data_IF_132033439027
#
_entry.id   IF_132033439027
#
_cell.length_a   1.000
_cell.length_b   1.000
_cell.length_c   1.000
_cell.angle_alpha   90.00
_cell.angle_beta   90.00
_cell.angle_gamma   90.00
#
_symmetry.space_group_name_H-M   'P 1'
#
loop_
_entity.id
_entity.type
_entity.pdbx_description
1 polymer ?
#
# COMPACT_ATOMS: atom_id res chain seq x y z
N UNK A 1 26.51 34.20 -0.22
CA UNK A 1 25.76 34.28 1.42
C UNK A 1 25.53 32.33 1.43
N UNK A 2 26.11 31.80 1.73
CA UNK A 2 25.80 30.34 2.15
C UNK A 2 25.00 29.78 2.98
N UNK A 3 23.51 29.15 2.71
CA UNK A 3 22.55 28.74 3.14
C UNK A 3 23.20 27.27 4.40
N UNK A 4 23.37 27.77 5.45
CA UNK A 4 23.63 26.33 6.30
C UNK A 4 22.30 25.50 6.43
N UNK A 5 22.32 23.73 5.88
CA UNK A 5 21.12 23.46 6.64
C UNK A 5 21.08 23.19 7.95
N UNK A 6 19.96 23.36 8.33
CA UNK A 6 19.44 23.28 9.83
C UNK A 6 19.47 22.01 10.27
N UNK A 7 20.42 21.70 11.05
CA UNK A 7 19.98 19.62 12.21
C UNK A 7 18.58 20.21 12.66
N UNK A 8 17.59 19.49 12.58
CA UNK A 8 16.69 19.31 12.85
C UNK A 8 17.42 18.17 14.13
N UNK A 9 17.69 18.85 15.14
CA UNK A 9 18.08 18.01 16.30
C UNK A 9 16.75 18.13 17.38
N UNK A 10 15.56 16.79 16.97
CA UNK A 10 14.90 16.36 17.94
C UNK A 10 14.75 15.13 17.95
N UNK A 11 15.68 13.96 18.92
CA UNK A 11 15.36 13.35 19.87
C UNK A 11 14.61 11.67 19.11
N UNK A 12 14.87 11.57 18.20
CA UNK A 12 14.38 10.09 17.69
C UNK A 12 16.03 9.06 17.93
N UNK A 13 16.39 8.00 17.96
CA UNK A 13 17.50 7.62 17.60
C UNK A 13 17.70 7.10 16.37
N UNK A 14 18.46 7.35 15.63
CA UNK A 14 18.84 7.02 14.30
C UNK A 14 19.03 5.43 13.97
N UNK A 15 19.36 4.80 15.61
CA UNK A 15 20.18 3.48 14.73
C UNK A 15 18.97 2.78 14.83
N UNK A 16 19.33 1.13 14.36
CA UNK A 16 18.07 0.31 15.01
C UNK A 16 18.14 -0.25 16.82
N UNK A 17 17.23 -0.43 16.94
CA UNK A 17 16.95 -1.43 18.37
C UNK A 17 18.21 -2.25 18.52
N UNK A 18 18.83 -1.92 19.93
CA UNK A 18 19.82 -3.41 20.46
C UNK A 18 21.37 -3.88 19.67
N UNK A 19 21.66 -2.80 18.70
CA UNK A 19 22.47 -3.45 18.20
C UNK A 19 22.36 -4.89 17.46
N UNK A 20 21.10 -5.01 16.97
CA UNK A 20 20.49 -6.29 16.41
C UNK A 20 21.06 -6.78 14.83
N UNK A 21 21.65 -5.60 14.86
CA UNK A 21 21.50 -5.39 12.72
C UNK A 21 23.51 -6.61 12.76
N UNK A 22 24.03 -6.41 13.73
CA UNK A 22 25.64 -6.84 13.82
C UNK A 22 26.34 -8.16 13.68
N UNK A 23 24.73 -9.05 14.57
CA UNK A 23 24.90 -10.45 14.34
C UNK A 23 23.96 -11.53 13.45
N UNK A 24 22.85 -10.58 12.95
CA UNK A 24 21.93 -11.31 12.04
C UNK A 24 22.61 -12.65 11.18
N UNK A 25 22.19 -13.31 11.13
CA UNK A 25 22.28 -14.56 10.39
C UNK A 25 22.44 -14.13 8.86
N UNK A 26 23.53 -14.72 7.61
CA UNK A 26 23.33 -14.10 6.49
C UNK A 26 21.84 -14.75 5.89
N UNK A 27 21.50 -13.65 4.51
CA UNK A 27 20.25 -13.73 4.19
C UNK A 27 19.23 -13.14 5.40
N UNK A 28 19.10 -12.84 6.62
CA UNK A 28 18.08 -12.15 7.27
C UNK A 28 18.65 -10.99 7.40
N UNK A 29 17.35 -10.22 7.15
CA UNK A 29 16.79 -8.26 6.93
C UNK A 29 15.62 -8.73 8.19
N UNK A 30 16.09 -7.17 8.88
CA UNK A 30 15.41 -6.86 9.98
C UNK A 30 14.93 -5.49 10.02
N UNK A 31 13.66 -5.49 9.93
CA UNK A 31 12.85 -3.81 9.15
C UNK A 31 12.61 -3.55 10.94
N UNK A 32 12.79 -1.68 11.06
CA UNK A 32 12.13 -1.08 12.18
C UNK A 32 11.13 -0.35 11.81
N UNK A 33 9.85 -0.39 11.69
CA UNK A 33 9.17 0.41 11.20
C UNK A 33 8.52 1.79 12.18
N UNK A 34 8.68 2.91 11.49
CA UNK A 34 8.89 3.97 12.69
C UNK A 34 7.81 4.32 13.19
N UNK A 35 7.02 5.31 13.99
CA UNK A 35 5.68 5.76 14.07
C UNK A 35 5.42 7.09 13.25
N UNK A 36 6.57 8.12 12.64
CA UNK A 36 6.64 8.81 11.60
C UNK A 36 7.08 8.66 10.28
N UNK A 37 6.48 6.77 9.89
CA UNK A 37 6.91 6.66 8.39
C UNK A 37 8.05 5.79 7.55
N UNK A 38 9.21 6.55 8.87
CA UNK A 38 10.51 6.02 8.17
C UNK A 38 10.87 4.25 8.49
N UNK A 39 11.64 3.82 7.67
CA UNK A 39 11.89 2.74 7.71
C UNK A 39 13.60 2.39 8.29
N UNK A 40 13.57 1.64 8.53
CA UNK A 40 15.27 1.07 9.34
C UNK A 40 15.56 -0.34 8.52
N UNK A 41 16.44 -0.74 7.63
CA UNK A 41 16.67 -1.81 7.32
C UNK A 41 17.98 -2.23 8.31
N UNK A 42 18.41 -3.11 8.91
CA UNK A 42 19.11 -3.93 9.00
C UNK A 42 19.51 -5.21 8.43
N UNK A 43 20.86 -5.45 8.32
CA UNK A 43 21.03 -6.92 7.60
C UNK A 43 22.67 -7.35 8.24
N UNK A 44 23.24 -7.87 7.19
CA UNK A 44 24.81 -8.08 7.83
C UNK A 44 25.89 -7.15 7.44
N UNK A 45 25.37 -6.42 6.55
CA UNK A 45 26.35 -5.68 6.24
C UNK A 45 25.75 -4.18 6.98
N UNK A 46 25.28 -3.96 7.79
CA UNK A 46 24.69 -3.11 9.06
C UNK A 46 23.28 -2.96 8.49
N UNK A 47 23.55 -1.17 9.34
CA UNK A 47 21.71 -0.77 9.56
C UNK A 47 21.76 0.73 8.51
N UNK A 48 20.57 0.75 7.26
CA UNK A 48 20.02 1.90 6.79
C UNK A 48 19.09 2.39 6.73
N UNK A 49 18.63 3.41 6.30
CA UNK A 49 17.49 3.90 6.25
C UNK A 49 16.92 3.75 4.55
N UNK A 50 15.61 3.16 4.72
CA UNK A 50 14.99 3.06 3.55
C UNK A 50 14.19 4.03 2.25
N UNK A 51 14.35 4.75 1.59
CA UNK A 51 13.97 5.96 1.00
C UNK A 51 13.77 5.86 -0.64
N UNK A 52 12.85 6.99 -0.88
CA UNK A 52 12.69 7.23 -2.18
C UNK A 52 13.71 7.21 -3.15
N UNK A 53 15.15 7.75 -2.66
CA UNK A 53 16.14 8.04 -3.30
C UNK A 53 16.79 6.91 -4.08
N UNK A 54 16.75 5.95 -3.07
CA UNK A 54 17.52 4.37 -2.96
C UNK A 54 16.84 3.09 -3.78
N UNK A 55 16.09 2.60 -3.05
CA UNK A 55 15.45 1.46 -2.10
C UNK A 55 14.29 1.59 -2.93
N UNK A 56 13.15 2.19 -2.39
CA UNK A 56 11.78 2.49 -3.09
C UNK A 56 11.33 3.05 -4.23
N UNK A 57 10.36 2.04 -5.00
CA UNK A 57 10.28 2.26 -6.09
C UNK A 57 8.56 3.06 -6.04
N UNK A 58 8.48 3.14 -7.07
CA UNK A 58 6.88 4.42 -6.92
C UNK A 58 5.80 3.07 -6.98
N UNK A 59 4.91 3.56 -6.12
CA UNK A 59 4.33 2.17 -5.70
C UNK A 59 2.61 2.48 -7.44
N UNK A 60 1.62 3.14 -6.85
CA UNK A 60 0.92 3.41 -7.81
C UNK A 60 0.77 4.83 -8.07
N UNK A 61 0.55 5.83 -7.11
CA UNK A 61 0.75 7.00 -7.25
C UNK A 61 1.44 8.08 -6.58
N UNK A 62 1.45 9.13 -7.17
CA UNK A 62 2.96 10.14 -6.79
C UNK A 62 2.82 10.33 -5.29
N UNK A 63 4.27 10.26 -4.55
CA UNK A 63 4.39 10.52 -3.16
C UNK A 63 4.05 9.10 -1.92
N UNK A 64 3.74 8.16 -3.88
CA UNK A 64 3.89 6.90 -2.75
C UNK A 64 4.63 5.79 -2.70
N UNK A 65 5.29 5.12 -1.90
CA UNK A 65 6.46 4.14 -2.60
C UNK A 65 6.05 3.07 -1.55
N UNK A 66 7.27 1.96 -2.71
CA UNK A 66 6.63 0.66 -2.08
C UNK A 66 8.63 0.02 -1.87
N UNK A 67 9.20 -1.17 -1.25
CA UNK A 67 9.85 -1.89 -0.79
C UNK A 67 9.52 -3.40 -1.06
N UNK A 68 10.08 -4.03 -2.11
CA UNK A 68 9.47 -5.16 -2.47
C UNK A 68 10.42 -6.41 -1.28
N UNK A 69 9.30 -7.05 -0.63
CA UNK A 69 10.24 -8.10 0.15
C UNK A 69 9.95 -9.66 -0.53
N UNK A 70 8.77 -9.73 -1.53
CA UNK A 70 8.70 -10.94 -2.47
C UNK A 70 8.10 -10.31 -3.79
N UNK A 71 9.18 -10.44 -4.33
CA UNK A 71 8.70 -10.02 -6.47
C UNK A 71 9.97 -9.68 -6.55
N UNK A 72 9.75 -9.07 -7.94
CA UNK A 72 10.52 -8.30 -8.50
C UNK A 72 10.27 -7.37 -9.39
N UNK A 73 10.68 -5.63 -9.81
CA UNK A 73 10.14 -4.83 -10.32
C UNK A 73 10.54 -5.43 -11.62
N UNK A 74 11.66 -5.95 -12.08
CA UNK A 74 12.25 -6.43 -13.44
C UNK A 74 10.57 -7.49 -14.14
N UNK A 75 9.77 -7.94 -13.76
CA UNK A 75 8.51 -8.23 -13.87
C UNK A 75 7.43 -7.77 -14.04
N UNK A 76 7.44 -6.19 -14.19
CA UNK A 76 6.40 -5.22 -14.29
C UNK A 76 7.20 -3.68 -14.08
N UNK A 77 7.92 -3.40 -15.20
CA UNK A 77 8.59 -1.94 -15.18
C UNK A 77 7.81 -0.72 -15.29
N UNK A 78 6.89 -1.11 -15.96
CA UNK A 78 5.69 -0.16 -16.01
C UNK A 78 4.90 -0.43 -14.95
N UNK A 79 4.68 -1.01 -13.91
CA UNK A 79 3.81 -1.56 -12.81
C UNK A 79 4.55 -2.29 -11.63
N UNK A 80 5.45 -1.30 -10.99
CA UNK A 80 5.90 -1.85 -9.76
C UNK A 80 5.43 -2.66 -8.95
N UNK A 81 4.13 -2.13 -8.98
CA UNK A 81 2.75 -2.61 -7.68
C UNK A 81 3.04 -4.12 -7.70
N UNK A 82 3.41 -4.45 -9.02
CA UNK A 82 3.11 -6.64 -9.22
C UNK A 82 3.57 -7.38 -7.73
N UNK A 83 4.42 -6.94 -7.09
CA UNK A 83 5.17 -7.71 -5.49
C UNK A 83 3.91 -8.36 -4.87
N UNK A 84 4.77 -9.57 -4.55
CA UNK A 84 3.79 -10.81 -4.05
C UNK A 84 3.66 -10.07 -2.60
N UNK A 85 4.28 -9.80 -1.59
CA UNK A 85 4.48 -8.39 -0.63
C UNK A 85 5.75 -7.89 -0.36
N UNK A 86 4.81 -6.31 -0.33
CA UNK A 86 5.50 -5.57 0.29
C UNK A 86 5.51 -4.36 0.95
N UNK A 87 6.29 -3.97 1.39
CA UNK A 87 6.26 -2.75 2.74
C UNK A 87 5.70 -1.23 1.73
N UNK A 88 4.79 -0.34 2.29
CA UNK A 88 4.25 0.41 1.28
C UNK A 88 4.47 1.79 2.62
N UNK A 89 5.23 2.47 1.77
CA UNK A 89 4.82 4.26 2.34
C UNK A 89 3.84 4.82 1.89
N UNK A 90 3.11 5.40 2.32
CA UNK A 90 1.48 6.20 1.75
C UNK A 90 1.69 7.45 2.53
N UNK A 91 2.09 8.51 1.50
CA UNK A 91 2.06 9.95 1.70
C UNK A 91 1.25 10.38 2.90
N UNK A 92 0.82 11.71 3.79
CA UNK A 92 0.34 12.27 4.52
C UNK A 92 -0.97 12.80 3.51
N UNK A 93 -2.12 12.49 4.65
CA UNK A 93 -3.37 13.15 3.74
C UNK A 93 -3.72 12.64 1.82
N UNK A 94 -3.52 11.69 2.22
CA UNK A 94 -3.41 10.69 0.81
C UNK A 94 -4.17 9.43 0.94
N UNK A 95 -4.74 9.54 -0.28
CA UNK A 95 -5.57 7.94 -1.15
C UNK A 95 -4.67 7.13 -2.28
N UNK A 96 -4.57 6.03 -2.41
CA UNK A 96 -4.81 5.36 -3.76
C UNK A 96 -5.58 5.74 -4.56
N UNK A 97 -5.03 6.18 -5.84
CA UNK A 97 -6.16 6.06 -7.35
C UNK A 97 -6.94 4.51 -6.83
N UNK A 98 -8.04 4.83 -7.17
CA UNK A 98 -9.21 3.71 -6.73
C UNK A 98 -9.06 2.08 -7.72
N UNK A 99 -9.17 1.27 -7.47
CA UNK A 99 -8.14 0.46 -8.24
C UNK A 99 -8.98 -1.21 -7.66
N UNK A 100 -8.86 -2.38 -9.13
CA UNK A 100 -9.13 -3.76 -8.09
C UNK A 100 -8.08 -4.29 -8.11
N UNK A 101 -8.02 -5.70 -7.72
CA UNK A 101 -7.05 -6.82 -7.96
C UNK A 101 -7.27 -7.98 -8.43
N UNK A 102 -6.62 -8.48 -9.34
CA UNK A 102 -7.13 -9.32 -9.52
C UNK A 102 -6.58 -11.38 -8.97
N UNK A 103 -6.36 -10.68 -7.47
CA UNK A 103 -6.19 -11.97 -6.50
C UNK A 103 -7.01 -10.83 -4.96
N UNK A 104 -6.97 -12.24 -3.69
CA UNK A 104 -7.22 -12.04 -2.74
C UNK A 104 -6.01 -10.70 -2.21
N UNK A 105 -5.91 -9.33 -1.69
CA UNK A 105 -5.25 -8.12 -0.99
C UNK A 105 -5.48 -7.94 0.23
N UNK A 106 -4.52 -8.36 1.30
CA UNK A 106 -4.13 -7.72 2.66
C UNK A 106 -3.22 -6.80 2.57
N UNK A 107 -3.74 -5.69 3.39
CA UNK A 107 -3.54 -4.53 3.71
C UNK A 107 -3.20 -4.29 5.68
N UNK A 108 -1.77 -4.59 6.10
CA UNK A 108 -1.77 -4.16 7.05
C UNK A 108 -1.49 -2.60 7.43
N UNK A 109 -2.26 -1.93 8.40
CA UNK A 109 -2.22 -0.29 8.42
C UNK A 109 -1.31 -0.03 9.96
N UNK A 110 -0.11 0.03 10.33
CA UNK A 110 0.96 0.53 11.63
C UNK A 110 -0.15 2.19 12.19
N UNK A 111 -0.98 2.66 11.20
CA UNK A 111 -1.08 4.02 11.74
C UNK A 111 -2.86 4.37 11.52
N UNK A 112 -2.98 5.52 11.66
CA UNK A 112 -4.87 5.59 11.37
C UNK A 112 -4.77 5.89 9.63
N UNK A 113 -5.57 4.71 9.24
CA UNK A 113 -5.59 4.77 8.19
C UNK A 113 -7.50 4.56 7.47
N UNK A 114 -8.20 4.77 6.12
CA UNK A 114 -9.33 4.16 5.69
C UNK A 114 -9.26 3.49 4.80
N UNK A 115 -10.21 2.26 4.16
CA UNK A 115 -10.18 1.73 2.99
C UNK A 115 -11.78 2.19 2.67
N UNK A 116 -11.77 3.14 1.33
CA UNK A 116 -13.13 3.12 0.39
C UNK A 116 -13.39 1.90 -0.37
N UNK A 117 -14.55 0.99 0.10
CA UNK A 117 -14.81 0.05 -0.98
C UNK A 117 -15.97 0.20 -1.75
N UNK A 118 -15.99 -0.62 -2.52
CA UNK A 118 -17.53 -0.47 -2.94
C UNK A 118 -18.34 -1.51 -2.39
N UNK A 119 -19.45 -1.16 -1.95
CA UNK A 119 -20.50 -1.94 -1.72
C UNK A 119 -21.57 -2.44 -2.45
N UNK A 120 -21.56 -3.33 -3.75
CA UNK A 120 -22.23 -3.47 -4.74
C UNK A 120 -23.70 -4.17 -3.85
N UNK A 121 -23.56 -4.98 -3.12
CA UNK A 121 -24.96 -4.87 -2.16
C UNK A 121 -26.07 -3.87 -1.48
N UNK A 122 -25.46 -2.97 -1.48
CA UNK A 122 -26.23 -1.50 -1.04
C UNK A 122 -25.62 -0.17 -2.19
N UNK A 123 -25.20 -0.38 -3.27
CA UNK A 123 -25.21 0.45 -4.37
C UNK A 123 -24.31 1.56 -3.86
N UNK A 124 -22.93 1.22 -3.13
CA UNK A 124 -22.50 2.57 -2.60
C UNK A 124 -21.12 2.69 -2.01
N UNK A 125 -20.15 3.63 -1.84
CA UNK A 125 -19.02 3.26 -1.42
C UNK A 125 -19.16 3.08 0.27
N UNK A 126 -18.17 2.56 0.69
CA UNK A 126 -18.16 2.61 2.30
C UNK A 126 -16.81 2.22 2.24
N UNK A 127 -16.87 3.83 3.64
CA UNK A 127 -15.67 3.74 4.11
C UNK A 127 -15.13 2.80 5.71
N UNK A 128 -14.21 2.11 5.68
CA UNK A 128 -13.79 1.28 6.35
C UNK A 128 -12.62 2.13 7.43
N UNK A 129 -12.73 2.37 8.44
CA UNK A 129 -11.81 3.16 9.11
C UNK A 129 -11.09 1.97 9.60
N UNK A 130 -9.75 2.17 9.69
CA UNK A 130 -8.33 0.79 10.57
C UNK A 130 -7.58 2.04 11.60
N UNK A 131 -7.86 1.73 12.68
CA UNK A 131 -6.78 1.98 13.50
C UNK A 131 -5.15 1.13 13.83
N UNK A 132 -3.91 1.39 13.84
CA UNK A 132 -2.62 1.02 14.30
C UNK A 132 -2.94 -0.69 14.43
N UNK A 133 -2.10 -1.58 13.85
CA UNK A 133 -2.72 -2.97 13.98
C UNK A 133 -3.41 -3.60 13.37
N UNK A 134 -4.62 -3.06 12.73
CA UNK A 134 -5.78 -3.76 12.18
C UNK A 134 -5.45 -4.28 10.40
N UNK A 135 -5.44 -5.13 10.07
CA UNK A 135 -5.54 -6.04 8.65
C UNK A 135 -6.89 -5.77 8.42
N UNK A 136 -7.11 -5.18 7.14
CA UNK A 136 -7.92 -5.91 6.25
C UNK A 136 -7.54 -6.46 4.88
N UNK A 137 -8.63 -7.63 4.36
CA UNK A 137 -8.60 -8.34 3.90
C UNK A 137 -9.73 -8.22 2.73
N UNK A 138 -8.94 -8.02 1.22
CA UNK A 138 -10.31 -7.42 0.30
C UNK A 138 -9.97 -8.62 -0.81
N UNK A 139 -11.32 -9.22 -0.86
CA UNK A 139 -11.61 -9.51 -2.21
C UNK A 139 -11.03 -9.69 -3.55
N UNK A 140 -10.41 -10.59 -3.98
CA UNK A 140 -10.52 -10.48 -6.00
C UNK A 140 -11.50 -9.43 -6.47
N UNK A 141 -11.16 -8.75 -7.12
CA UNK A 141 -12.00 -7.75 -7.64
C UNK A 141 -12.86 -6.88 -7.16
N UNK A 142 -12.57 -7.18 -5.94
CA UNK A 142 -13.62 -5.55 -5.22
C UNK A 142 -12.88 -4.49 -5.36
N UNK A 143 -13.58 -3.58 -5.64
CA UNK A 143 -13.23 -2.20 -6.21
C UNK A 143 -12.90 -1.45 -4.91
N UNK A 144 -11.48 -0.98 -4.86
CA UNK A 144 -10.99 -0.25 -3.24
C UNK A 144 -10.07 0.98 -3.40
N UNK A 145 -10.11 2.17 -2.39
CA UNK A 145 -8.85 2.44 -2.46
C UNK A 145 -8.70 2.73 -1.04
N UNK A 146 -7.23 2.66 -0.31
CA UNK A 146 -6.39 2.63 0.49
C UNK A 146 -5.96 4.25 1.02
N UNK A 147 -6.43 4.87 2.05
CA UNK A 147 -5.88 5.87 2.39
C UNK A 147 -5.07 6.11 3.83
N UNK A 148 -4.49 7.34 3.91
CA UNK A 148 -3.54 7.31 5.14
C UNK A 148 -4.67 9.04 5.70
N UNK A 149 -5.16 8.45 6.97
CA UNK A 149 -5.99 9.77 7.55
C UNK A 149 -5.04 10.50 8.57
N UNK A 150 -3.61 9.82 8.66
CA UNK A 150 -2.68 10.99 8.79
C UNK A 150 -2.04 12.01 8.64
N UNK A 151 -1.64 13.09 9.04
CA UNK A 151 -0.69 13.94 8.85
C UNK A 151 1.26 13.61 8.82
N UNK A 152 1.33 12.39 8.64
CA UNK A 152 2.78 11.78 8.60
C UNK A 152 2.62 11.09 7.74
N UNK A 153 3.43 10.56 7.10
CA UNK A 153 3.45 9.17 6.34
C UNK A 153 3.25 7.95 6.84
N UNK A 154 2.69 6.97 6.27
CA UNK A 154 2.19 5.78 7.04
C UNK A 154 2.37 4.51 6.26
N UNK A 155 3.62 4.12 6.96
CA UNK A 155 4.00 2.65 6.65
C UNK A 155 3.02 1.44 6.83
N UNK A 156 2.80 0.56 6.14
CA UNK A 156 1.80 -0.10 5.31
C UNK A 156 2.77 -1.87 5.19
N UNK A 157 1.99 -2.92 5.44
CA UNK A 157 2.54 -3.89 4.70
C UNK A 157 1.27 -4.19 4.03
N UNK A 158 1.24 -4.32 2.33
CA UNK A 158 0.88 -5.36 1.60
C UNK A 158 1.15 -6.39 1.44
N UNK A 159 0.06 -7.85 1.32
CA UNK A 159 0.24 -8.59 0.74
C UNK A 159 -0.79 -9.20 -0.18
N UNK A 160 -0.22 -9.45 -1.95
CA UNK A 160 -1.06 -10.15 -2.27
C UNK A 160 -1.32 -12.07 -2.56
N UNK A 161 -2.51 -12.78 -2.78
CA UNK A 161 -2.55 -13.71 -2.98
C UNK A 161 -2.42 -14.50 -5.18
N UNK A 162 -3.11 -13.75 -5.66
CA UNK A 162 -2.83 -13.25 -7.07
C UNK A 162 -1.68 -13.20 -7.64
N UNK A 163 -0.49 -13.76 -8.15
CA UNK A 163 0.46 -14.18 -8.83
C UNK A 163 1.85 -13.24 -8.32
N UNK A 164 2.83 -13.49 -7.24
CA UNK A 164 3.86 -12.86 -8.23
C UNK A 164 4.11 -13.23 -9.19
N UNK A 165 4.93 -12.44 -10.17
CA UNK A 165 5.70 -12.32 -11.41
C UNK A 165 4.74 -12.47 -12.63
N UNK A 166 4.72 -11.43 -13.36
CA UNK A 166 4.50 -11.00 -15.15
C UNK A 166 2.88 -11.16 -14.97
N UNK A 167 2.33 -10.29 -14.61
CA UNK A 167 0.70 -9.96 -15.07
C UNK A 167 0.12 -8.33 -15.00
N UNK A 168 -0.03 -7.93 -16.37
CA UNK A 168 -0.43 -7.19 -16.61
C UNK A 168 -1.60 -6.35 -16.06
N UNK A 169 -2.76 -7.79 -15.67
CA UNK A 169 -4.00 -7.91 -14.93
C UNK A 169 -3.65 -7.55 -13.62
N UNK A 170 -2.53 -7.00 -12.91
CA UNK A 170 -2.53 -7.32 -11.60
C UNK A 170 -3.60 -6.12 -10.52
N UNK A 171 -3.52 -4.77 -11.04
CA UNK A 171 -4.52 -3.76 -10.45
C UNK A 171 -4.76 -3.23 -11.41
N UNK A 172 -6.70 -2.96 -11.79
CA UNK A 172 -7.07 -2.45 -13.05
C UNK A 172 -7.40 -1.20 -11.95
N UNK A 173 -7.48 -0.12 -12.27
CA UNK A 173 -8.55 1.45 -12.11
C UNK A 173 -9.53 1.25 -13.52
N UNK A 174 -10.09 2.36 -13.02
CA UNK A 174 -11.46 2.89 -13.77
C UNK A 174 -10.87 3.07 -15.43
N UNK A 175 -10.10 3.56 -15.46
CA UNK A 175 -9.39 3.85 -16.95
C UNK A 175 -9.00 2.77 -18.01
N UNK A 176 -8.55 1.63 -17.13
CA UNK A 176 -7.96 0.43 -17.71
C UNK A 176 -9.02 -0.45 -17.56
N UNK A 177 -10.26 -0.36 -16.44
CA UNK A 177 -11.26 -1.10 -17.34
C UNK A 177 -12.23 -0.26 -18.48
N UNK A 178 -12.42 0.71 -18.53
CA UNK A 178 -13.06 1.18 -19.32
C UNK A 178 -12.42 1.12 -20.75
N UNK A 179 -11.37 1.01 -20.82
CA UNK A 179 -10.43 0.68 -22.13
C UNK A 179 -10.84 -1.07 -22.51
N UNK A 180 -10.22 -1.71 -21.48
CA UNK A 180 -11.54 -3.32 -21.46
C UNK A 180 -12.52 -3.69 -22.18
N UNK A 181 -13.47 -2.72 -21.25
CA UNK A 181 -14.81 -2.68 -21.77
C UNK A 181 -15.02 -2.32 -23.24
N UNK A 182 -14.24 -1.83 -23.82
CA UNK A 182 -14.53 -1.21 -25.51
C UNK A 182 -13.54 -2.65 -26.33
N UNK A 183 -12.40 -2.73 -25.81
CA UNK A 183 -11.87 -3.92 -26.90
C UNK A 183 -12.21 -4.98 -26.43
N UNK A 184 -13.37 -5.67 -26.07
CA UNK A 184 -14.10 -6.59 -25.95
C UNK A 184 -15.67 -6.85 -26.47
N UNK A 185 -15.71 -6.54 -27.65
CA UNK A 185 -16.85 -6.94 -28.34
C UNK A 185 -16.87 -8.91 -28.91
N UNK A 186 -17.63 -8.83 -27.91
CA UNK A 186 -17.71 -10.71 -28.71
C UNK A 186 -16.68 -11.69 -29.45
N UNK A 187 -15.94 -12.35 -28.57
CA UNK A 187 -15.17 -13.35 -29.12
C UNK A 187 -15.56 -14.52 -28.49
N UNK A 188 -16.71 -15.31 -28.68
CA UNK A 188 -16.59 -16.50 -27.79
C UNK A 188 -15.90 -17.75 -28.28
N UNK A 189 -14.09 -17.29 -28.60
CA UNK A 189 -13.31 -18.66 -28.49
C UNK A 189 -12.12 -18.63 -27.85
N UNK A 190 -11.78 -17.35 -26.95
CA UNK A 190 -10.38 -16.87 -26.54
C UNK A 190 -10.07 -17.55 -25.20
N UNK A 191 -10.32 -18.41 -24.91
CA UNK A 191 -9.63 -19.56 -23.42
C UNK A 191 -8.22 -19.38 -23.22
N UNK A 192 -7.39 -18.80 -23.84
CA UNK A 192 -6.42 -19.59 -22.86
C UNK A 192 -6.40 -19.48 -21.40
N UNK A 193 -6.27 -21.01 -21.29
CA UNK A 193 -6.84 -21.09 -20.20
C UNK A 193 -4.82 -21.27 -19.06
N UNK A 194 -4.46 -20.45 -18.77
CA UNK A 194 -3.78 -20.85 -17.45
C UNK A 194 -3.97 -20.84 -16.25
N UNK A 195 -4.12 -22.13 -15.10
CA UNK A 195 -4.63 -22.71 -14.25
C UNK A 195 -5.08 -21.88 -12.86
N UNK A 196 -5.85 -21.73 -12.29
CA UNK A 196 -6.25 -21.10 -11.26
C UNK A 196 -8.15 -20.80 -11.02
N UNK A 197 -8.96 -20.62 -9.81
CA UNK A 197 -10.07 -20.16 -9.79
C UNK A 197 -10.45 -18.69 -9.86
N UNK A 198 -8.77 -17.87 -10.16
CA UNK A 198 -9.09 -16.67 -10.03
C UNK A 198 -8.95 -16.12 -12.03
N UNK A 199 -8.30 -16.92 -12.21
CA UNK A 199 -8.49 -16.77 -13.77
C UNK A 199 -10.10 -16.40 -14.72
N UNK A 200 -11.00 -17.52 -14.08
CA UNK A 200 -12.38 -17.73 -14.15
C UNK A 200 -13.00 -16.21 -13.74
N UNK A 201 -12.41 -15.71 -12.88
CA UNK A 201 -13.34 -14.58 -12.03
C UNK A 201 -12.95 -13.20 -13.31
N UNK A 202 -11.55 -13.00 -13.64
CA UNK A 202 -11.46 -12.27 -14.83
C UNK A 202 -11.60 -11.67 -15.50
N UNK A 203 -12.23 -13.58 -16.21
CA UNK A 203 -13.18 -13.95 -17.67
C UNK A 203 -14.33 -13.93 -17.68
N UNK A 204 -14.67 -13.17 -16.23
CA UNK A 204 -16.61 -12.97 -16.13
C UNK A 204 -16.12 -11.33 -15.63
N UNK A 205 -15.61 -10.81 -15.30
CA UNK A 205 -15.69 -8.93 -14.81
C UNK A 205 -16.54 -8.65 -15.81
N UNK A 206 -17.50 -8.46 -15.48
CA UNK A 206 -18.18 -6.59 -15.94
C UNK A 206 -17.24 -5.97 -16.14
N UNK A 207 -16.55 -5.63 -17.20
CA UNK A 207 -15.46 -4.24 -16.65
C UNK A 207 -16.20 -3.08 -16.93
N UNK A 208 -17.19 -2.84 -17.64
CA UNK A 208 -18.15 -1.78 -17.49
C UNK A 208 -18.18 -1.13 -16.54
N UNK A 209 -19.24 -2.78 -15.48
CA UNK A 209 -19.49 -2.12 -14.08
C UNK A 209 -18.93 -1.76 -13.09
N UNK A 210 -17.33 -2.66 -12.95
CA UNK A 210 -16.09 -2.28 -12.78
C UNK A 210 -15.39 -1.17 -12.48
N UNK A 211 -15.91 -0.25 -14.02
CA UNK A 211 -15.71 0.79 -13.98
C UNK A 211 -16.12 1.96 -13.30
N UNK A 212 -17.64 2.30 -13.57
CA UNK A 212 -18.55 2.57 -12.76
C UNK A 212 -18.15 2.31 -11.32
N UNK A 213 -17.82 1.42 -10.49
CA UNK A 213 -17.55 1.30 -8.99
C UNK A 213 -16.38 1.92 -8.58
N UNK A 214 -15.59 1.74 -9.14
CA UNK A 214 -13.98 2.77 -8.80
C UNK A 214 -14.33 4.18 -9.37
N UNK A 215 -15.11 4.53 -10.17
CA UNK A 215 -14.94 6.22 -10.24
C UNK A 215 -16.50 6.78 -9.08
N UNK A 216 -16.99 6.02 -8.70
CA UNK A 216 -17.82 6.25 -7.72
C UNK A 216 -16.78 6.25 -6.21
N UNK A 217 -15.88 5.48 -5.98
CA UNK A 217 -14.82 5.78 -4.64
C UNK A 217 -13.96 6.65 -5.51
N UNK A 218 -13.74 6.66 -6.81
CA UNK A 218 -12.88 8.77 -7.06
C UNK A 218 -13.89 9.90 -6.40
N UNK A 219 -15.24 9.80 -6.89
CA UNK A 219 -16.07 10.77 -6.38
C UNK A 219 -16.50 10.93 -5.57
N UNK A 220 -16.28 9.76 -4.44
CA UNK A 220 -16.82 10.34 -2.91
C UNK A 220 -15.45 10.62 -2.92
N UNK A 221 -14.23 10.10 -3.11
CA UNK A 221 -12.90 10.86 -2.38
C UNK A 221 -13.17 12.10 -2.78
N UNK A 222 -13.23 12.92 -3.89
CA UNK A 222 -12.93 13.91 -4.31
C UNK A 222 -14.26 15.13 -3.78
N UNK A 223 -15.37 14.53 -3.70
CA UNK A 223 -16.63 15.13 -2.42
C UNK A 223 -16.31 15.23 -1.44
N UNK A 224 -15.86 14.20 -0.42
CA UNK A 224 -15.34 14.40 0.91
C UNK A 224 -14.49 14.33 1.34
N UNK A 225 -13.07 14.50 0.55
CA UNK A 225 -11.52 14.48 0.46
C UNK A 225 -11.23 13.17 1.63
N UNK A 226 -9.96 13.05 2.30
CA UNK A 226 -9.45 12.09 3.26
C UNK A 226 -10.01 12.59 4.74
N UNK A 227 -10.90 12.00 5.20
CA UNK A 227 -11.39 12.02 6.48
C UNK A 227 -10.49 12.41 7.51
N UNK A 228 -9.97 13.63 8.59
CA UNK A 228 -8.64 13.94 8.86
C UNK A 228 -9.42 13.06 10.47
N UNK A 229 -8.19 12.77 10.68
CA UNK A 229 -8.03 11.87 12.17
C UNK A 229 -8.29 12.72 13.29
N UNK A 230 -9.17 12.58 14.21
CA UNK A 230 -10.28 13.02 15.36
C UNK A 230 -8.76 13.42 16.36
N UNK A 231 -9.51 13.96 17.54
CA UNK A 231 -8.42 14.61 18.27
C UNK A 231 -7.97 13.28 19.25
N UNK A 232 -8.78 12.31 19.61
CA UNK A 232 -8.67 10.96 20.14
C UNK A 232 -7.51 10.31 19.36
N UNK A 233 -7.56 10.36 18.12
CA UNK A 233 -6.63 9.34 17.36
C UNK A 233 -5.65 10.21 17.24
N UNK A 234 -5.42 11.23 17.50
CA UNK A 234 -3.95 12.22 17.54
C UNK A 234 -3.48 12.05 18.46
N UNK A 235 -4.09 11.97 19.88
CA UNK A 235 -3.70 11.59 21.23
C UNK A 235 -3.08 10.18 21.09
N UNK A 236 -3.70 9.02 20.70
CA UNK A 236 -3.19 7.62 20.76
C UNK A 236 -1.67 7.84 19.97
N UNK A 237 -2.08 8.05 18.69
CA UNK A 237 -0.84 8.45 17.70
C UNK A 237 0.54 9.10 18.43
N UNK A 238 0.22 10.26 19.20
CA UNK A 238 1.29 10.95 19.94
C UNK A 238 2.24 9.42 21.11
N UNK A 239 0.69 8.94 21.86
CA UNK A 239 1.02 7.97 22.90
C UNK A 239 2.25 7.08 22.74
N UNK A 240 1.74 6.22 21.51
CA UNK A 240 2.89 5.27 20.62
C UNK A 240 3.77 5.51 20.00
N UNK A 241 3.71 6.63 19.52
CA UNK A 241 5.50 7.01 19.66
C UNK A 241 6.19 7.35 20.81
N UNK A 242 5.45 7.80 21.53
CA UNK A 242 6.33 7.78 23.52
C UNK A 242 6.64 6.75 23.81
N UNK A 243 5.84 5.89 23.39
CA UNK A 243 5.98 4.08 24.05
C UNK A 243 6.94 3.30 22.98
N UNK A 244 6.95 3.64 21.90
CA UNK A 244 7.98 3.01 20.79
C UNK A 244 9.52 3.48 21.14
N UNK A 245 9.43 5.15 21.69
CA UNK A 245 10.23 5.49 21.50
C UNK A 245 11.05 5.35 23.14
N UNK A 246 10.45 4.66 24.18
CA UNK A 246 9.99 4.14 25.10
C UNK A 246 10.98 2.80 25.28
N UNK A 247 10.66 2.07 24.26
CA UNK A 247 10.98 0.51 24.22
C UNK A 247 12.26 0.25 22.78
N UNK A 248 12.65 1.28 22.12
CA UNK A 248 14.00 1.15 21.42
C UNK A 248 14.88 2.03 22.15
N UNK A 249 14.83 2.88 23.71
CA UNK A 249 16.16 3.58 24.08
C UNK A 249 17.02 2.81 24.96
N UNK A 250 16.96 1.37 24.82
CA UNK A 250 17.52 0.21 25.47
C UNK A 250 19.02 0.06 24.66
#
# INVERSE_FOLDING_TARGET
>A
MAIRPVRAQDGTPDDMPDRAGKDLPAGVELYHLRPDGGILLADREGSRELGPEREFLRFIDDGQFAHYLVGDAATSPERPSNATVKLGVVGPRSAFTPHAHGGEHFVLSLGHAACGLYDGVRGRVTDVPLAPGMLIRIPEMMPHSFANRGDSPLTILAANTGYGIDHEDYAITAAEAERRAQESPGDPGGVRAAGGRTALATALTDYRALAAELRDIERAQRVHGIAATTVRERLAARLRRVAAALEVSR
#
